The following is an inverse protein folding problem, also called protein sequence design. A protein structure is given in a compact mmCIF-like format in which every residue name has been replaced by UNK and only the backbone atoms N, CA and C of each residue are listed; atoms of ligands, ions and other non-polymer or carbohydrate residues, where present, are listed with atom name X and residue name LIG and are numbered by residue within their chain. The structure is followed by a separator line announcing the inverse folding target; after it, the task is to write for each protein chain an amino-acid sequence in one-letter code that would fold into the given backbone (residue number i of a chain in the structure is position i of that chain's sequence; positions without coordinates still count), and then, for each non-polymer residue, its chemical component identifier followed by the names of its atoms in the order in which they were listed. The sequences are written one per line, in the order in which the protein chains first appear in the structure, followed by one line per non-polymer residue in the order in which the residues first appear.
data_IF_349904670451
#
_entry.id   IF_349904670451
#
_cell.length_a   1.000
_cell.length_b   1.000
_cell.length_c   1.000
_cell.angle_alpha   90.00
_cell.angle_beta   90.00
_cell.angle_gamma   90.00
#
_symmetry.space_group_name_H-M   'P 1'
#
loop_
_entity.id
_entity.type
_entity.pdbx_description
1 polymer ?
#
# COMPACT_ATOMS: atom_id res chain seq x y z
N UNK A 1 -32.06 0.75 -2.29
CA UNK A 1 -31.10 1.91 -1.48
C UNK A 1 -31.04 1.78 -0.46
N UNK A 2 -31.37 1.14 0.18
CA UNK A 2 -31.20 1.18 1.94
C UNK A 2 -30.22 -0.06 1.88
N UNK A 3 -30.42 -1.00 1.17
CA UNK A 3 -29.31 -2.07 0.96
C UNK A 3 -28.26 -2.01 0.45
N UNK A 4 -28.06 -0.84 -0.66
CA UNK A 4 -26.32 -0.67 -0.61
C UNK A 4 -25.98 0.55 0.54
N UNK A 5 -26.57 1.17 1.23
CA UNK A 5 -26.27 1.87 2.10
C UNK A 5 -25.49 0.95 3.16
N UNK A 6 -26.65 -0.06 3.69
CA UNK A 6 -26.06 -1.01 4.67
C UNK A 6 -24.70 -1.17 4.07
N UNK A 7 -24.59 -2.31 2.82
CA UNK A 7 -23.46 -3.08 2.11
C UNK A 7 -21.99 -2.35 2.29
N UNK A 8 -22.39 -0.83 1.92
CA UNK A 8 -21.25 -0.09 1.67
C UNK A 8 -20.50 0.53 3.34
N UNK A 9 -21.48 0.38 4.29
CA UNK A 9 -21.59 0.72 5.89
C UNK A 9 -20.41 -0.38 6.29
N UNK A 10 -21.19 -1.85 5.98
CA UNK A 10 -20.06 -2.70 6.30
C UNK A 10 -19.08 -3.05 6.02
N UNK A 11 -18.87 -2.87 4.66
CA UNK A 11 -17.63 -2.98 4.11
C UNK A 11 -16.66 -2.00 4.41
N UNK A 12 -16.93 -0.79 5.00
CA UNK A 12 -16.03 0.34 5.84
C UNK A 12 -15.77 -0.55 7.01
N UNK A 13 -16.58 -0.69 7.80
CA UNK A 13 -16.34 -1.32 9.31
C UNK A 13 -15.05 -2.77 9.25
N UNK A 14 -15.35 -3.64 7.44
CA UNK A 14 -14.18 -4.77 7.62
C UNK A 14 -13.19 -4.30 7.20
N UNK A 15 -13.02 -2.61 6.12
CA UNK A 15 -11.81 -2.34 6.16
C UNK A 15 -11.13 -1.41 7.14
N UNK A 16 -11.76 -0.88 7.88
CA UNK A 16 -11.29 -0.31 9.25
C UNK A 16 -10.68 -1.01 9.90
N UNK A 17 -11.19 -2.46 10.43
CA UNK A 17 -10.70 -3.49 11.18
C UNK A 17 -9.19 -4.01 10.59
N UNK A 18 -9.03 -4.18 9.10
CA UNK A 18 -8.21 -4.28 8.36
C UNK A 18 -6.76 -3.27 8.81
N UNK A 19 -7.69 -2.22 8.53
CA UNK A 19 -6.19 -1.23 8.65
C UNK A 19 -5.75 -1.01 10.48
N UNK A 20 -6.44 -1.46 11.42
CA UNK A 20 -5.84 -1.47 12.93
C UNK A 20 -4.70 -3.10 13.05
N UNK A 21 -5.37 -3.81 11.65
CA UNK A 21 -4.20 -4.94 12.29
C UNK A 21 -2.91 -4.30 11.14
N UNK A 22 -3.49 -3.81 10.30
CA UNK A 22 -2.02 -3.77 9.66
C UNK A 22 -0.80 -2.67 10.18
N UNK A 23 -1.90 -1.98 11.11
CA UNK A 23 -0.94 -0.95 12.14
C UNK A 23 -0.56 -1.66 12.95
N UNK A 24 -1.35 -2.89 13.63
CA UNK A 24 -0.77 -3.38 14.60
C UNK A 24 0.78 -4.63 14.24
N UNK A 25 0.16 -5.26 13.21
CA UNK A 25 1.72 -6.08 12.45
C UNK A 25 2.74 -5.02 12.12
N UNK A 26 2.42 -3.53 11.64
CA UNK A 26 3.61 -2.98 11.44
C UNK A 26 4.33 -2.60 13.04
N UNK A 27 3.97 -2.17 13.56
CA UNK A 27 4.43 -1.94 15.13
C UNK A 27 4.76 -2.78 15.44
N UNK A 28 4.51 -4.13 15.45
CA UNK A 28 5.15 -5.59 16.06
C UNK A 28 6.17 -5.61 15.07
N UNK A 29 6.14 -5.74 14.08
CA UNK A 29 7.84 -5.88 13.17
C UNK A 29 8.39 -4.97 13.86
N UNK A 30 8.55 -3.52 13.72
CA UNK A 30 9.05 -2.56 14.34
C UNK A 30 10.24 -2.77 15.50
N UNK A 31 9.34 -3.17 16.54
CA UNK A 31 9.33 -3.69 17.89
C UNK A 31 10.35 -4.95 17.48
N UNK A 32 9.99 -6.42 16.88
CA UNK A 32 11.00 -6.90 16.30
C UNK A 32 12.18 -6.80 15.74
N UNK A 33 12.54 -5.46 15.04
CA UNK A 33 13.21 -4.99 14.45
C UNK A 33 14.38 -4.53 15.67
N UNK A 34 13.49 -3.84 16.50
CA UNK A 34 14.28 -3.21 17.54
C UNK A 34 15.06 -4.22 18.42
N UNK A 35 14.32 -5.29 18.71
CA UNK A 35 14.53 -6.30 19.79
C UNK A 35 15.67 -7.37 19.50
N UNK A 36 15.35 -7.49 17.76
CA UNK A 36 16.59 -8.31 17.16
C UNK A 36 17.97 -8.09 16.61
N UNK A 37 17.94 -7.11 15.86
CA UNK A 37 18.58 -6.35 15.17
C UNK A 37 19.15 -4.92 16.11
N UNK A 38 18.88 -4.55 16.88
CA UNK A 38 18.80 -3.57 17.37
C UNK A 38 18.88 -2.13 16.76
N UNK A 39 17.96 -2.20 15.41
CA UNK A 39 17.85 -1.23 14.33
C UNK A 39 16.40 -0.34 15.11
N UNK A 40 16.92 0.95 15.80
CA UNK A 40 15.98 1.67 16.36
C UNK A 40 15.63 2.77 14.58
N UNK A 41 14.69 3.19 14.20
CA UNK A 41 14.44 3.92 12.93
C UNK A 41 15.21 5.38 13.32
N UNK A 42 16.20 5.80 12.87
CA UNK A 42 16.83 6.85 13.11
C UNK A 42 16.08 8.02 12.53
N UNK A 43 15.09 8.42 11.75
CA UNK A 43 14.28 9.39 11.31
C UNK A 43 13.16 9.38 12.19
N UNK A 44 12.22 9.97 11.96
CA UNK A 44 10.82 9.91 12.79
C UNK A 44 10.02 8.81 12.76
N UNK A 45 9.28 7.89 13.53
CA UNK A 45 8.82 6.75 13.50
C UNK A 45 7.18 7.64 12.82
N UNK A 46 7.00 8.81 12.94
CA UNK A 46 5.56 9.04 12.68
C UNK A 46 5.30 9.21 11.20
N UNK A 47 6.56 9.59 10.52
CA UNK A 47 6.88 9.04 9.27
C UNK A 47 6.75 8.22 8.32
N UNK A 48 7.06 6.68 8.98
CA UNK A 48 6.71 5.62 8.70
C UNK A 48 5.32 4.81 8.92
N UNK A 49 4.29 5.67 10.17
CA UNK A 49 3.13 5.40 9.82
C UNK A 49 2.26 6.34 8.89
N UNK A 50 2.58 7.66 8.43
CA UNK A 50 1.68 8.18 7.66
C UNK A 50 2.22 7.86 6.29
N UNK A 51 3.63 7.00 6.45
CA UNK A 51 3.20 6.32 4.69
C UNK A 51 2.39 5.04 4.84
N UNK A 52 2.63 4.28 6.16
CA UNK A 52 1.90 2.97 5.63
C UNK A 52 0.19 3.19 5.97
N UNK A 53 -0.24 4.14 6.52
CA UNK A 53 -1.68 4.65 6.13
C UNK A 53 -1.78 5.38 4.62
N UNK A 54 -1.05 5.80 4.01
CA UNK A 54 -1.27 6.17 2.58
C UNK A 54 -0.82 5.12 1.72
N UNK A 55 0.33 4.29 2.16
CA UNK A 55 0.23 2.97 1.55
C UNK A 55 -1.38 2.18 1.86
N UNK A 56 -1.51 1.81 3.25
CA UNK A 56 -3.03 0.69 3.20
C UNK A 56 -4.25 1.32 2.81
N UNK A 57 -4.42 2.97 2.65
CA UNK A 57 -5.43 3.11 1.66
C UNK A 57 -5.37 3.23 0.25
N UNK A 58 -4.13 3.35 -0.25
CA UNK A 58 -4.04 3.06 -1.70
C UNK A 58 -4.55 1.43 -1.70
N UNK A 59 -3.68 0.48 -1.19
CA UNK A 59 -3.93 -0.93 -1.46
C UNK A 59 -5.15 -1.38 -1.67
N UNK A 60 -6.08 -0.73 -0.55
CA UNK A 60 -7.68 -1.39 -0.13
C UNK A 60 -8.46 -0.64 -1.36
N UNK A 61 -8.31 0.46 -1.69
CA UNK A 61 -9.23 0.81 -3.02
C UNK A 61 -8.52 0.39 -4.49
N UNK A 62 -7.13 -0.67 -4.40
CA UNK A 62 -7.23 -1.26 -5.34
C UNK A 62 -7.38 -2.67 -5.74
N UNK A 63 -7.60 -3.06 -4.11
CA UNK A 63 -8.51 -4.28 -3.52
C UNK A 63 -9.57 -4.30 -4.13
N UNK A 64 -10.57 -3.14 -3.99
CA UNK A 64 -12.09 -3.28 -3.96
C UNK A 64 -12.36 -3.00 -5.46
N UNK A 65 -11.05 -2.29 -6.20
CA UNK A 65 -11.28 -1.79 -8.02
C UNK A 65 -11.25 -3.26 -8.10
N UNK A 66 -10.27 -4.28 -8.09
CA UNK A 66 -10.38 -6.10 -8.61
C UNK A 66 -11.25 -6.73 -8.00
N UNK A 67 -11.94 -6.92 -6.74
CA UNK A 67 -12.91 -7.83 -6.57
C UNK A 67 -14.22 -7.20 -7.42
N UNK A 68 -14.49 -5.79 -7.44
CA UNK A 68 -15.59 -5.49 -8.46
C UNK A 68 -15.71 -5.67 -9.50
N UNK A 69 -14.92 -5.93 -10.26
CA UNK A 69 -14.51 -5.77 -11.57
C UNK A 69 -14.12 -7.67 -11.55
N UNK A 70 -14.20 -8.91 -11.21
CA UNK A 70 -14.55 -9.56 -11.01
C UNK A 70 -15.50 -10.39 -10.62
N UNK A 71 -16.40 -11.29 -11.92
CA UNK A 71 -17.15 -12.08 -11.69
C UNK A 71 -17.06 -13.43 -10.31
N UNK A 72 -16.04 -13.47 -10.10
CA UNK A 72 -16.04 -14.88 -8.86
C UNK A 72 -15.29 -15.08 -8.05
N UNK A 73 -15.20 -15.55 -7.17
CA UNK A 73 -14.25 -15.66 -5.86
C UNK A 73 -12.66 -15.79 -6.31
N UNK A 74 -12.91 -17.16 -7.17
CA UNK A 74 -11.56 -17.49 -7.10
C UNK A 74 -11.00 -16.80 -8.45
N UNK A 75 -11.54 -15.94 -9.16
CA UNK A 75 -10.80 -15.25 -10.55
C UNK A 75 -10.23 -13.85 -9.22
N UNK A 76 -10.96 -13.35 -8.24
CA UNK A 76 -10.13 -12.75 -7.48
C UNK A 76 -9.35 -13.08 -7.25
N UNK A 77 -8.92 -13.88 -6.61
CA UNK A 77 -8.03 -14.50 -5.61
C UNK A 77 -6.43 -15.01 -6.78
N UNK A 78 -6.79 -15.17 -7.78
CA UNK A 78 -5.38 -15.62 -8.74
C UNK A 78 -5.37 -14.29 -9.23
N UNK A 79 -6.09 -13.12 -9.50
CA UNK A 79 -5.76 -11.74 -10.12
C UNK A 79 -5.04 -10.91 -8.65
N UNK A 80 -5.45 -10.64 -7.77
CA UNK A 80 -4.81 -10.35 -6.38
C UNK A 80 -3.62 -11.05 -5.95
N UNK A 81 -3.38 -12.34 -5.90
CA UNK A 81 -1.85 -13.25 -6.27
C UNK A 81 -0.66 -12.99 -7.19
N UNK A 82 -1.53 -12.65 -8.39
CA UNK A 82 -0.47 -12.10 -9.23
C UNK A 82 0.12 -10.87 -8.94
N UNK A 83 -0.80 -9.84 -8.97
CA UNK A 83 -0.46 -8.05 -8.44
C UNK A 83 0.28 -8.31 -7.51
N UNK A 84 -0.07 -8.80 -6.52
CA UNK A 84 0.77 -9.08 -4.83
C UNK A 84 2.32 -9.42 -5.36
N UNK A 85 2.67 -10.71 -6.21
CA UNK A 85 3.73 -11.18 -6.56
C UNK A 85 4.38 -10.28 -7.81
N UNK A 86 4.03 -9.58 -8.51
CA UNK A 86 4.55 -8.54 -9.13
C UNK A 86 5.08 -7.35 -7.92
N UNK A 87 4.14 -6.72 -7.62
CA UNK A 87 4.76 -5.67 -6.68
C UNK A 87 5.82 -5.68 -5.57
N UNK A 88 5.39 -7.04 -5.19
CA UNK A 88 6.44 -8.06 -4.30
C UNK A 88 8.05 -7.80 -4.92
N UNK A 89 8.35 -8.31 -6.16
CA UNK A 89 8.89 -8.54 -6.90
C UNK A 89 9.48 -6.96 -7.53
N UNK A 90 8.52 -6.29 -8.03
CA UNK A 90 9.07 -4.67 -8.83
C UNK A 90 8.97 -3.74 -7.60
N UNK A 91 9.02 -3.87 -6.28
CA UNK A 91 9.08 -2.83 -5.51
C UNK A 91 10.48 -2.59 -4.79
N UNK A 92 11.36 -3.25 -5.37
CA UNK A 92 12.85 -3.15 -5.30
C UNK A 92 13.16 -3.67 -3.75
N UNK A 93 12.34 -4.69 -3.29
CA UNK A 93 12.31 -5.05 -2.04
C UNK A 93 14.00 -6.69 -1.87
N UNK A 94 13.76 -7.28 -2.80
CA UNK A 94 14.34 -8.29 -3.21
C UNK A 94 15.25 -8.10 -3.68
N UNK A 95 15.22 -7.28 -5.39
CA UNK A 95 16.09 -7.13 -6.40
C UNK A 95 16.25 -5.31 -6.28
N UNK A 96 17.32 -4.57 -6.15
CA UNK A 96 17.48 -3.58 -6.38
C UNK A 96 17.16 -3.03 -7.78
N UNK A 97 16.07 -2.12 -7.70
CA UNK A 97 15.40 -1.17 -8.68
C UNK A 97 17.03 -0.97 -10.35
N UNK A 98 17.84 -0.27 -9.38
CA UNK A 98 19.13 0.17 -10.19
C UNK A 98 19.67 -1.23 -11.19
N UNK A 99 19.72 -2.23 -10.50
CA UNK A 99 19.79 -3.62 -11.52
C UNK A 99 18.58 -4.02 -12.32
N UNK A 100 17.36 -3.81 -12.68
CA UNK A 100 16.44 -3.93 -13.60
C UNK A 100 16.93 -3.38 -14.78
N UNK A 101 16.31 -4.05 -15.80
CA UNK A 101 16.27 -3.15 -16.66
C UNK A 101 15.36 -1.69 -17.39
N UNK A 102 15.76 -0.76 -17.99
CA UNK A 102 15.22 0.46 -18.11
C UNK A 102 13.75 0.40 -18.30
N UNK A 103 13.35 -0.47 -19.08
CA UNK A 103 11.55 -0.77 -19.41
C UNK A 103 11.01 -1.04 -17.76
N UNK A 104 11.87 -2.02 -17.11
CA UNK A 104 11.20 -2.50 -15.61
C UNK A 104 11.29 -1.31 -14.57
N UNK A 105 12.47 -0.13 -14.97
CA UNK A 105 12.46 0.89 -14.24
C UNK A 105 11.51 1.55 -14.27
N UNK A 106 10.77 1.38 -15.71
CA UNK A 106 9.41 2.35 -15.66
C UNK A 106 8.21 2.33 -15.50
N UNK A 107 8.31 1.20 -15.63
CA UNK A 107 7.07 -0.06 -14.63
C UNK A 107 7.18 0.41 -13.29
N UNK A 108 8.41 0.46 -12.62
CA UNK A 108 8.16 0.40 -11.10
C UNK A 108 7.57 1.97 -10.85
N UNK A 109 7.24 2.72 -11.47
CA UNK A 109 7.58 4.24 -11.13
C UNK A 109 5.46 4.08 -11.22
N UNK A 110 4.77 3.70 -11.29
CA UNK A 110 3.73 3.26 -11.60
C UNK A 110 3.18 2.32 -10.60
N UNK A 111 4.12 2.06 -9.66
CA UNK A 111 3.72 0.68 -8.48
C UNK A 111 3.32 1.75 -7.50
N UNK A 112 2.57 1.89 -6.55
CA UNK A 112 2.93 2.14 -5.09
C UNK A 112 3.89 1.80 -4.27
N UNK A 113 4.25 0.70 -3.95
CA UNK A 113 5.03 0.01 -2.89
C UNK A 113 6.39 0.08 -3.37
N UNK A 114 6.87 0.47 -4.49
CA UNK A 114 8.23 1.14 -4.46
C UNK A 114 8.46 2.01 -3.82
N UNK A 115 7.43 3.38 -3.45
CA UNK A 115 7.80 4.91 -2.79
C UNK A 115 7.28 4.47 -1.70
N UNK A 116 6.57 3.41 -0.95
CA UNK A 116 6.77 2.77 0.62
C UNK A 116 8.00 2.14 1.15
N UNK A 117 8.28 1.62 0.33
CA UNK A 117 9.73 0.65 0.34
C UNK A 117 10.74 1.37 0.36
N UNK A 118 10.51 2.47 -0.55
CA UNK A 118 11.74 3.58 -0.45
C UNK A 118 11.86 4.62 0.33
N UNK A 119 10.63 5.09 0.82
CA UNK A 119 10.27 5.94 2.44
C UNK A 119 10.91 5.08 3.92
N UNK A 120 10.32 3.91 3.93
CA UNK A 120 10.73 2.79 4.99
C UNK A 120 12.29 2.66 5.01
N UNK A 121 12.80 2.49 3.87
CA UNK A 121 14.30 2.63 3.96
C UNK A 121 15.18 3.50 3.78
N UNK A 122 14.63 4.80 3.41
CA UNK A 122 14.99 6.06 3.96
C UNK A 122 14.95 6.18 5.32
N UNK A 123 13.80 6.20 6.02
CA UNK A 123 13.73 6.54 7.43
C UNK A 123 14.67 5.67 8.32
N UNK A 124 14.26 4.11 7.90
CA UNK A 124 15.33 2.90 8.96
C UNK A 124 16.64 3.31 8.81
N UNK A 125 17.27 3.38 7.24
CA UNK A 125 18.69 2.89 7.17
C UNK A 125 19.11 4.25 7.05
N UNK A 126 18.56 5.27 6.77
CA UNK A 126 19.16 7.02 6.32
C UNK A 126 19.01 8.41 7.45
N UNK A 127 18.25 7.95 8.42
CA UNK A 127 17.61 8.51 8.92
C UNK A 127 17.03 10.09 8.46
N UNK A 128 16.25 9.98 6.94
CA UNK A 128 15.81 11.04 6.15
C UNK A 128 14.97 11.50 7.00
N UNK A 129 14.75 12.83 7.01
CA UNK A 129 13.70 14.30 7.24
C UNK A 129 12.31 13.89 6.35
N UNK A 130 11.48 14.09 6.83
CA UNK A 130 10.32 14.13 6.60
C UNK A 130 9.92 15.23 5.16
N UNK A 131 10.41 16.28 5.00
CA UNK A 131 10.93 17.19 4.06
C UNK A 131 11.85 16.34 2.76
N UNK A 132 12.59 15.90 2.93
CA UNK A 132 13.32 15.08 1.86
C UNK A 132 12.60 13.87 1.08
N UNK A 133 11.26 13.70 1.47
CA UNK A 133 10.72 12.48 1.47
C UNK A 133 9.60 12.97 0.86
N UNK A 134 9.03 14.15 0.84
CA UNK A 134 7.94 15.07 0.12
C UNK A 134 7.33 13.86 -1.13
N UNK A 135 8.38 14.10 -1.98
CA UNK A 135 7.87 13.64 -3.17
C UNK A 135 7.25 12.14 -2.95
N UNK A 136 7.63 11.58 -2.75
CA UNK A 136 7.07 10.05 -2.09
C UNK A 136 5.77 10.15 -1.61
N UNK A 137 5.55 10.69 -0.06
CA UNK A 137 4.19 11.01 0.40
C UNK A 137 3.10 11.72 -0.66
N UNK A 138 3.92 12.49 -1.88
CA UNK A 138 2.55 13.00 -3.00
C UNK A 138 2.30 11.98 -3.75
N UNK A 139 3.59 11.37 -4.24
CA UNK A 139 3.21 10.02 -4.89
C UNK A 139 2.03 9.32 -4.54
N UNK A 140 2.33 8.82 -3.32
CA UNK A 140 1.38 7.91 -2.59
C UNK A 140 0.13 8.55 -2.39
N UNK A 141 -0.08 9.80 -1.49
CA UNK A 141 -1.60 10.65 -1.85
C UNK A 141 -2.21 9.96 -2.99
N UNK A 142 -1.47 10.80 -4.08
CA UNK A 142 -1.95 11.23 -5.62
C UNK A 142 -2.60 9.31 -5.85
N UNK A 143 -1.87 8.48 -6.06
CA UNK A 143 -2.09 6.88 -6.18
C UNK A 143 -3.70 6.80 -5.13
N UNK A 144 -3.69 6.96 -3.83
CA UNK A 144 -4.59 6.42 -2.94
C UNK A 144 -5.51 7.39 -3.70
N UNK A 145 -5.86 8.53 -3.86
CA UNK A 145 -6.79 9.30 -4.60
C UNK A 145 -7.49 9.17 -5.98
N UNK A 146 -6.38 8.21 -6.39
CA UNK A 146 -6.59 7.79 -8.25
C UNK A 146 -7.50 6.30 -7.42
N UNK A 147 -6.92 5.17 -7.00
CA UNK A 147 -7.73 4.60 -7.11
C UNK A 147 -8.61 4.20 -6.07
N UNK A 148 -8.92 4.88 -4.73
CA UNK A 148 -10.35 5.06 -4.73
C UNK A 148 -11.17 5.19 -5.20
N UNK A 149 -10.61 6.73 -5.87
CA UNK A 149 -11.81 7.34 -6.90
C UNK A 149 -12.28 5.95 -8.12
N UNK A 150 -11.08 4.88 -8.91
CA UNK A 150 -11.96 4.20 -9.39
C UNK A 150 -12.50 3.15 -8.73
N UNK A 151 -12.08 2.79 -7.43
CA UNK A 151 -13.14 2.20 -6.78
C UNK A 151 -14.43 2.65 -6.50
N UNK A 152 -14.81 3.68 -6.20
CA UNK A 152 -15.79 4.33 -6.22
C UNK A 152 -16.34 4.46 -7.41
N UNK A 153 -16.40 4.57 -8.33
CA UNK A 153 -16.77 4.72 -9.57
C UNK A 153 -17.18 3.40 -10.13
N UNK A 154 -16.42 1.98 -9.86
CA UNK A 154 -16.37 1.02 -10.14
C UNK A 154 -17.58 0.38 -9.68
N UNK A 155 -17.53 0.57 -8.07
CA UNK A 155 -18.88 0.13 -7.61
C UNK A 155 -20.10 1.01 -8.32
N UNK A 156 -20.02 1.89 -8.32
CA UNK A 156 -21.52 2.93 -8.47
C UNK A 156 -22.03 1.95 -9.88
N UNK A 157 -21.06 1.54 -10.69
CA UNK A 157 -21.06 0.89 -11.95
C UNK A 157 -22.03 -0.21 -12.12
N UNK A 158 -21.96 -0.92 -10.73
CA UNK A 158 -22.48 -2.21 -10.57
C UNK A 158 -23.93 -2.32 -9.61
N UNK A 159 -23.96 -0.90 -9.39
CA UNK A 159 -25.21 -0.89 -8.52
C UNK A 159 -25.91 -0.03 -9.39
#
# INVERSE_FOLDING_TARGET
YEVGVRLVGSEMCIRDSYWIIGFLVLTVAMVLAWLVYGLSPEGSPGSIYLAALLFVFTMSGMGVTIANNSSTMQQTMFVMFFFVMIFILMSGLFTPIESMPTWAQWITYILPPRYFVEVMRSVYLKGTMFIELWPNYVALAVFAVLFNSMAALTYKKQA
#
